data_IF_373145125672
#
_entry.id   IF_373145125672
#
_cell.length_a   1.000
_cell.length_b   1.000
_cell.length_c   1.000
_cell.angle_alpha   90.00
_cell.angle_beta   90.00
_cell.angle_gamma   90.00
#
_symmetry.space_group_name_H-M   'P 1'
#
loop_
_entity.id
_entity.type
_entity.pdbx_description
1 polymer ?
2 non-polymer ?
3 non-polymer ?
4 water ?
#
# COMPACT_ATOMS: atom_id res chain seq x y z
N UNK A 6 -10.15 -7.49 30.31
CA UNK A 6 -11.25 -6.75 29.59
C UNK A 6 -10.63 -5.87 28.50
N UNK A 7 -11.09 -6.01 27.26
CA UNK A 7 -10.58 -5.22 26.13
C UNK A 7 -11.44 -3.98 25.97
N UNK A 8 -10.86 -2.81 26.18
CA UNK A 8 -11.64 -1.60 26.08
C UNK A 8 -11.36 -0.84 24.81
N UNK A 9 -12.38 -0.69 23.96
CA UNK A 9 -12.16 0.06 22.72
C UNK A 9 -11.87 1.51 23.03
N UNK A 10 -10.81 2.06 22.41
CA UNK A 10 -10.40 3.44 22.64
C UNK A 10 -10.59 4.24 21.35
N UNK A 11 -11.00 5.50 21.44
CA UNK A 11 -11.19 6.31 20.26
C UNK A 11 -10.00 7.28 20.12
N UNK A 12 -9.21 7.42 21.17
CA UNK A 12 -8.03 8.29 21.15
C UNK A 12 -7.00 7.73 22.15
N UNK A 13 -5.75 8.16 21.98
CA UNK A 13 -4.61 7.71 22.81
C UNK A 13 -3.73 8.83 23.35
N UNK A 14 -3.23 8.69 24.57
CA UNK A 14 -2.32 9.70 25.08
C UNK A 14 -0.96 9.63 24.39
N UNK A 15 -0.13 10.65 24.58
CA UNK A 15 1.20 10.67 23.98
C UNK A 15 1.98 9.45 24.43
N UNK A 16 1.88 9.09 25.71
CA UNK A 16 2.65 7.96 26.22
C UNK A 16 2.18 6.68 25.54
N UNK A 17 0.86 6.54 25.40
CA UNK A 17 0.30 5.33 24.80
C UNK A 17 0.74 5.27 23.34
N UNK A 18 0.79 6.43 22.68
CA UNK A 18 1.23 6.42 21.30
C UNK A 18 2.65 5.94 21.19
N UNK A 19 3.46 6.40 22.13
CA UNK A 19 4.86 6.00 22.15
C UNK A 19 4.95 4.50 22.43
N UNK A 20 4.08 4.01 23.30
CA UNK A 20 4.04 2.59 23.69
C UNK A 20 3.69 1.69 22.49
N UNK A 21 2.77 2.16 21.64
CA UNK A 21 2.36 1.41 20.49
C UNK A 21 3.49 1.43 19.45
N UNK A 22 4.11 2.61 19.23
CA UNK A 22 5.19 2.65 18.27
C UNK A 22 6.34 1.72 18.72
N UNK A 23 6.55 1.64 20.02
CA UNK A 23 7.62 0.78 20.50
C UNK A 23 7.34 -0.66 20.21
N UNK A 24 6.08 -1.03 20.34
CA UNK A 24 5.67 -2.44 20.13
C UNK A 24 5.84 -2.75 18.66
N UNK A 25 5.43 -1.80 17.83
CA UNK A 25 5.57 -1.98 16.35
C UNK A 25 7.04 -2.09 15.90
N UNK A 26 7.91 -1.21 16.39
CA UNK A 26 9.32 -1.22 16.04
C UNK A 26 9.99 -2.52 16.54
N UNK A 27 9.65 -2.95 17.74
CA UNK A 27 10.24 -4.17 18.30
C UNK A 27 9.83 -5.35 17.45
N UNK A 28 8.60 -5.29 16.95
CA UNK A 28 8.13 -6.41 16.18
C UNK A 28 8.76 -6.46 14.79
N UNK A 29 8.91 -5.30 14.15
CA UNK A 29 9.54 -5.24 12.85
C UNK A 29 10.97 -5.84 12.94
N UNK A 30 11.64 -5.56 14.05
CA UNK A 30 13.02 -6.04 14.18
C UNK A 30 13.09 -7.56 14.14
N UNK A 31 12.15 -8.20 14.79
CA UNK A 31 12.10 -9.66 14.86
C UNK A 31 11.48 -10.32 13.63
N UNK A 32 10.35 -9.77 13.19
CA UNK A 32 9.64 -10.39 12.07
C UNK A 32 10.21 -10.05 10.69
N UNK A 33 10.94 -8.91 10.62
CA UNK A 33 11.54 -8.45 9.36
C UNK A 33 10.52 -7.70 8.48
N UNK A 34 9.29 -7.58 9.00
CA UNK A 34 8.17 -6.94 8.31
C UNK A 34 7.40 -6.10 9.36
N UNK A 35 7.00 -4.85 9.05
CA UNK A 35 6.24 -4.06 10.04
C UNK A 35 4.87 -4.72 10.13
N UNK A 36 4.36 -4.92 11.33
CA UNK A 36 3.06 -5.59 11.51
C UNK A 36 1.84 -4.79 11.20
N UNK A 37 2.00 -3.49 11.26
CA UNK A 37 0.87 -2.58 10.90
C UNK A 37 1.46 -1.55 9.95
N UNK A 38 0.62 -0.97 9.08
CA UNK A 38 1.10 -0.01 8.12
C UNK A 38 1.38 1.39 8.53
N UNK A 39 1.91 2.15 7.59
CA UNK A 39 2.26 3.51 7.87
C UNK A 39 1.06 4.39 8.19
N UNK A 40 -0.07 4.11 7.57
CA UNK A 40 -1.25 4.91 7.85
C UNK A 40 -1.77 4.60 9.27
N UNK A 41 -1.69 3.34 9.69
CA UNK A 41 -2.11 3.02 11.07
C UNK A 41 -1.25 3.87 12.02
N UNK A 42 0.07 3.96 11.76
CA UNK A 42 0.93 4.77 12.64
C UNK A 42 0.50 6.21 12.64
N UNK A 43 0.06 6.74 11.49
CA UNK A 43 -0.41 8.15 11.46
C UNK A 43 -1.74 8.30 12.22
N UNK A 44 -2.48 7.23 12.36
CA UNK A 44 -3.79 7.33 13.05
C UNK A 44 -3.60 7.34 14.55
N UNK A 45 -2.40 6.98 15.03
CA UNK A 45 -2.25 6.94 16.49
C UNK A 45 -2.49 8.27 17.19
N UNK A 46 -2.14 9.36 16.49
CA UNK A 46 -2.26 10.70 17.06
C UNK A 46 -3.54 11.38 16.64
N UNK A 47 -4.50 10.64 16.06
CA UNK A 47 -5.79 11.18 15.63
C UNK A 47 -6.95 10.52 16.38
N UNK A 48 -8.17 11.03 16.14
CA UNK A 48 -9.35 10.49 16.85
C UNK A 48 -10.34 9.93 15.85
N UNK A 49 -9.82 9.43 14.74
CA UNK A 49 -10.63 8.91 13.62
C UNK A 49 -10.79 7.42 13.61
N UNK A 50 -10.05 6.70 14.45
CA UNK A 50 -10.17 5.25 14.42
C UNK A 50 -10.38 4.64 15.81
N UNK A 51 -10.47 3.33 15.91
CA UNK A 51 -10.66 2.73 17.23
C UNK A 51 -9.52 1.77 17.53
N UNK A 52 -9.19 1.65 18.81
CA UNK A 52 -7.97 0.88 19.16
C UNK A 52 -8.16 -0.04 20.37
N UNK A 53 -7.36 -1.08 20.39
CA UNK A 53 -7.26 -1.94 21.58
C UNK A 53 -5.76 -1.93 21.95
N UNK A 54 -5.46 -1.71 23.24
CA UNK A 54 -4.10 -1.79 23.75
C UNK A 54 -4.12 -2.86 24.86
N UNK A 55 -3.25 -3.86 24.77
CA UNK A 55 -3.23 -4.87 25.81
C UNK A 55 -1.96 -4.60 26.59
N UNK A 56 -2.15 -4.31 27.88
CA UNK A 56 -1.05 -3.96 28.78
C UNK A 56 -0.37 -5.18 29.26
N UNK A 57 0.91 -5.01 29.60
CA UNK A 57 1.67 -6.08 30.15
C UNK A 57 1.26 -6.27 31.62
N UNK A 58 1.93 -7.24 32.24
CA UNK A 58 1.66 -7.66 33.62
C UNK A 58 1.92 -6.75 34.80
N UNK A 59 3.00 -5.99 34.80
CA UNK A 59 3.17 -5.17 35.97
C UNK A 59 3.16 -3.70 35.60
N UNK A 60 2.98 -2.82 36.60
CA UNK A 60 2.92 -1.38 36.40
C UNK A 60 4.17 -0.78 35.78
N UNK A 61 3.96 0.29 35.00
CA UNK A 61 5.05 0.99 34.37
C UNK A 61 5.66 0.27 33.18
N UNK A 62 4.98 -0.76 32.66
CA UNK A 62 5.58 -1.49 31.57
C UNK A 62 5.08 -1.22 30.15
N UNK A 63 5.72 -1.87 29.18
CA UNK A 63 5.33 -1.68 27.78
C UNK A 63 4.05 -2.48 27.47
N UNK A 64 3.44 -2.18 26.34
CA UNK A 64 2.26 -2.98 26.00
C UNK A 64 2.62 -4.28 25.24
N UNK A 65 1.73 -5.23 25.20
CA UNK A 65 2.06 -6.50 24.58
C UNK A 65 1.19 -6.78 23.36
N UNK A 66 0.13 -5.98 23.19
CA UNK A 66 -0.72 -6.25 22.02
C UNK A 66 -1.41 -4.97 21.64
N UNK A 67 -1.70 -4.85 20.33
CA UNK A 67 -2.35 -3.66 19.82
C UNK A 67 -3.20 -4.01 18.61
N UNK A 68 -4.35 -3.35 18.47
CA UNK A 68 -5.15 -3.57 17.25
C UNK A 68 -5.74 -2.20 16.90
N UNK A 69 -5.75 -1.88 15.59
CA UNK A 69 -6.37 -0.65 15.11
C UNK A 69 -7.55 -1.09 14.25
N UNK A 70 -8.67 -0.38 14.37
CA UNK A 70 -9.85 -0.69 13.52
C UNK A 70 -10.15 0.62 12.82
N UNK A 71 -9.96 0.62 11.51
CA UNK A 71 -10.18 1.81 10.67
C UNK A 71 -11.51 1.66 9.96
N UNK A 72 -12.40 2.65 10.11
CA UNK A 72 -13.70 2.58 9.45
C UNK A 72 -13.53 2.53 7.94
N UNK A 73 -14.51 1.95 7.24
CA UNK A 73 -14.41 1.90 5.78
C UNK A 73 -14.77 3.32 5.23
N UNK A 77 -18.01 -1.23 2.25
CA UNK A 77 -17.28 -2.38 2.76
C UNK A 77 -17.17 -2.32 4.27
N UNK A 78 -16.52 -3.35 4.83
CA UNK A 78 -16.29 -3.48 6.28
C UNK A 78 -15.05 -2.70 6.67
N UNK A 79 -14.88 -2.56 7.97
CA UNK A 79 -13.74 -1.83 8.51
C UNK A 79 -12.52 -2.71 8.26
N UNK A 80 -11.32 -2.15 8.50
CA UNK A 80 -10.08 -2.91 8.30
C UNK A 80 -9.34 -2.92 9.65
N UNK A 81 -8.94 -4.11 10.11
CA UNK A 81 -8.19 -4.17 11.37
C UNK A 81 -6.75 -4.53 11.06
N UNK A 82 -5.81 -3.96 11.83
CA UNK A 82 -4.38 -4.33 11.73
C UNK A 82 -4.00 -4.58 13.19
N UNK A 83 -3.25 -5.65 13.44
CA UNK A 83 -2.95 -5.98 14.85
C UNK A 83 -1.59 -6.60 14.99
N UNK A 84 -1.13 -6.56 16.23
CA UNK A 84 0.22 -7.05 16.52
C UNK A 84 0.30 -7.50 17.97
N UNK A 85 0.94 -8.65 18.18
CA UNK A 85 1.25 -9.15 19.57
C UNK A 85 2.78 -9.23 19.58
N UNK A 86 3.39 -8.71 20.67
CA UNK A 86 4.83 -8.70 20.79
C UNK A 86 5.36 -10.11 20.62
N UNK A 87 6.45 -10.29 19.89
CA UNK A 87 7.01 -11.64 19.69
C UNK A 87 7.19 -12.46 20.99
N UNK A 88 7.56 -11.79 22.06
CA UNK A 88 7.75 -12.52 23.36
C UNK A 88 6.47 -12.90 24.07
N UNK A 89 5.33 -12.40 23.56
CA UNK A 89 4.03 -12.61 24.18
C UNK A 89 3.05 -13.44 23.30
N UNK A 90 3.53 -14.02 22.21
CA UNK A 90 2.68 -14.78 21.31
C UNK A 90 2.30 -16.18 21.88
N UNK A 91 1.33 -16.81 21.24
CA UNK A 91 0.83 -18.15 21.61
C UNK A 91 0.24 -18.17 23.01
N UNK A 92 -0.32 -17.03 23.41
CA UNK A 92 -0.97 -16.91 24.72
C UNK A 92 -2.42 -16.49 24.54
N UNK A 93 -2.90 -16.44 23.29
CA UNK A 93 -4.31 -16.07 23.07
C UNK A 93 -4.64 -14.60 22.88
N UNK A 94 -3.64 -13.73 22.97
CA UNK A 94 -3.87 -12.32 22.87
C UNK A 94 -4.35 -11.90 21.46
N UNK A 95 -3.69 -12.45 20.43
CA UNK A 95 -4.10 -12.13 19.07
C UNK A 95 -5.55 -12.54 18.82
N UNK A 96 -5.89 -13.79 19.24
CA UNK A 96 -7.26 -14.30 19.08
C UNK A 96 -8.24 -13.42 19.85
N UNK A 97 -7.92 -13.05 21.08
CA UNK A 97 -8.87 -12.20 21.83
C UNK A 97 -9.13 -10.86 21.15
N UNK A 98 -8.06 -10.24 20.60
CA UNK A 98 -8.30 -8.95 19.97
C UNK A 98 -9.09 -9.15 18.65
N UNK A 99 -8.75 -10.20 17.89
CA UNK A 99 -9.42 -10.44 16.61
C UNK A 99 -10.89 -10.77 16.81
N UNK A 100 -11.14 -11.58 17.81
CA UNK A 100 -12.55 -11.93 18.08
C UNK A 100 -13.30 -10.67 18.54
N UNK A 101 -12.63 -9.78 19.27
CA UNK A 101 -13.29 -8.52 19.70
C UNK A 101 -13.67 -7.67 18.52
N UNK A 102 -12.74 -7.62 17.55
CA UNK A 102 -13.00 -6.87 16.32
C UNK A 102 -14.19 -7.50 15.59
N UNK A 103 -14.19 -8.83 15.44
CA UNK A 103 -15.27 -9.49 14.69
C UNK A 103 -16.62 -9.26 15.38
N UNK A 104 -16.62 -9.32 16.71
CA UNK A 104 -17.89 -9.15 17.44
C UNK A 104 -18.38 -7.74 17.24
N UNK A 105 -17.47 -6.78 17.27
CA UNK A 105 -17.80 -5.37 17.11
C UNK A 105 -18.37 -5.01 15.74
N UNK A 106 -17.79 -5.59 14.71
CA UNK A 106 -18.21 -5.30 13.38
C UNK A 106 -19.20 -6.32 12.81
N UNK A 107 -19.82 -7.12 13.68
CA UNK A 107 -20.78 -8.10 13.18
C UNK A 107 -20.22 -9.06 12.16
N UNK A 108 -18.93 -9.35 12.31
CA UNK A 108 -18.30 -10.29 11.41
C UNK A 108 -17.88 -9.71 10.06
N UNK A 109 -18.03 -8.40 9.89
CA UNK A 109 -17.73 -7.76 8.61
C UNK A 109 -16.31 -7.25 8.41
N UNK A 110 -15.58 -6.98 9.47
CA UNK A 110 -14.24 -6.44 9.20
C UNK A 110 -13.26 -7.44 8.63
N UNK A 111 -12.21 -6.89 7.96
CA UNK A 111 -11.16 -7.74 7.44
C UNK A 111 -9.95 -7.46 8.30
N UNK A 112 -8.92 -8.28 8.12
CA UNK A 112 -7.69 -8.10 8.86
C UNK A 112 -6.57 -8.12 7.87
N UNK A 113 -5.64 -7.20 7.99
CA UNK A 113 -4.55 -7.18 7.03
C UNK A 113 -3.26 -7.83 7.57
N UNK A 114 -2.74 -8.85 6.88
CA UNK A 114 -1.55 -9.59 7.29
C UNK A 114 -0.39 -9.11 6.35
N UNK A 115 0.44 -8.19 6.81
CA UNK A 115 1.55 -7.72 5.99
C UNK A 115 2.57 -8.84 5.81
N UNK A 116 2.87 -9.20 4.54
CA UNK A 116 3.82 -10.27 4.34
C UNK A 116 3.25 -11.69 4.47
N UNK A 117 1.98 -11.83 4.92
CA UNK A 117 1.33 -13.12 5.07
C UNK A 117 2.30 -14.11 5.71
N UNK A 118 2.79 -13.73 6.90
CA UNK A 118 3.77 -14.55 7.63
C UNK A 118 3.11 -15.80 8.24
N UNK A 119 3.90 -16.79 8.61
CA UNK A 119 3.32 -18.04 9.14
C UNK A 119 2.41 -17.82 10.35
N UNK A 120 2.84 -16.98 11.31
CA UNK A 120 1.88 -16.87 12.43
C UNK A 120 0.50 -16.38 12.03
N UNK A 121 0.46 -15.32 11.22
CA UNK A 121 -0.82 -14.79 10.75
C UNK A 121 -1.65 -15.84 9.99
N UNK A 122 -0.99 -16.62 9.13
CA UNK A 122 -1.72 -17.64 8.37
C UNK A 122 -2.35 -18.64 9.34
N UNK A 123 -1.59 -19.05 10.36
CA UNK A 123 -2.06 -20.05 11.31
C UNK A 123 -3.19 -19.47 12.16
N UNK A 124 -3.05 -18.20 12.56
CA UNK A 124 -4.08 -17.50 13.38
C UNK A 124 -5.34 -17.34 12.58
N UNK A 125 -5.17 -17.01 11.29
CA UNK A 125 -6.32 -16.90 10.40
C UNK A 125 -7.05 -18.25 10.35
N UNK A 126 -6.30 -19.35 10.20
CA UNK A 126 -6.92 -20.69 10.12
C UNK A 126 -7.65 -21.05 11.42
N UNK A 127 -7.04 -20.68 12.53
CA UNK A 127 -7.60 -20.97 13.84
C UNK A 127 -8.88 -20.17 14.07
N UNK A 128 -8.97 -19.00 13.47
CA UNK A 128 -10.15 -18.15 13.61
C UNK A 128 -11.25 -18.42 12.56
N UNK A 129 -11.07 -19.40 11.68
CA UNK A 129 -12.07 -19.67 10.67
C UNK A 129 -12.09 -18.62 9.56
N UNK A 130 -10.98 -17.91 9.38
CA UNK A 130 -10.90 -16.88 8.34
C UNK A 130 -10.29 -17.39 7.07
N UNK A 131 -10.63 -16.75 5.95
CA UNK A 131 -10.00 -17.11 4.67
C UNK A 131 -9.45 -15.84 4.02
N UNK A 132 -8.47 -16.04 3.14
CA UNK A 132 -7.90 -14.91 2.41
C UNK A 132 -8.91 -14.41 1.38
N UNK A 133 -9.24 -13.13 1.38
CA UNK A 133 -10.21 -12.65 0.40
C UNK A 133 -9.59 -11.68 -0.63
N UNK A 134 -8.37 -11.23 -0.34
CA UNK A 134 -7.64 -10.34 -1.26
C UNK A 134 -6.20 -10.61 -1.02
N UNK A 135 -5.41 -10.57 -2.11
CA UNK A 135 -3.97 -10.68 -2.01
C UNK A 135 -3.39 -9.47 -2.80
N UNK A 136 -2.61 -8.65 -2.11
CA UNK A 136 -1.95 -7.49 -2.76
C UNK A 136 -0.50 -7.90 -2.84
N UNK A 137 -0.02 -8.05 -4.07
CA UNK A 137 1.32 -8.57 -4.25
C UNK A 137 2.32 -7.41 -4.39
N UNK A 138 3.42 -7.45 -3.63
CA UNK A 138 4.47 -6.45 -3.88
C UNK A 138 5.44 -7.17 -4.79
N UNK A 139 5.68 -6.60 -5.97
CA UNK A 139 6.69 -7.19 -6.87
C UNK A 139 7.87 -6.25 -6.95
N UNK A 140 9.04 -6.82 -7.26
CA UNK A 140 10.25 -6.01 -7.49
C UNK A 140 11.07 -6.47 -8.66
N UNK A 141 11.97 -5.61 -9.14
CA UNK A 141 12.98 -6.01 -10.11
C UNK A 141 14.20 -5.11 -9.88
N UNK A 142 15.36 -5.64 -10.14
CA UNK A 142 16.59 -4.88 -9.96
C UNK A 142 16.75 -3.75 -10.98
N UNK A 143 17.68 -2.86 -10.68
CA UNK A 143 18.00 -1.71 -11.54
C UNK A 143 19.00 -2.00 -12.65
N UNK A 144 19.33 -3.26 -12.83
CA UNK A 144 20.27 -3.63 -13.87
C UNK A 144 19.51 -4.40 -14.92
N UNK A 145 20.12 -4.54 -16.08
CA UNK A 145 19.49 -5.27 -17.16
C UNK A 145 18.04 -4.86 -17.22
N UNK A 146 17.80 -3.56 -17.36
CA UNK A 146 16.40 -3.13 -17.40
C UNK A 146 15.86 -3.10 -18.82
N UNK A 147 14.54 -3.07 -18.96
CA UNK A 147 13.99 -3.01 -20.33
C UNK A 147 14.24 -1.67 -21.12
N UNK A 148 14.03 -1.69 -22.43
CA UNK A 148 14.20 -0.56 -23.33
C UNK A 148 12.78 -0.26 -23.84
N UNK A 149 12.25 0.96 -23.64
CA UNK A 149 10.90 1.23 -24.11
C UNK A 149 10.73 1.37 -25.61
N UNK A 150 9.60 0.90 -26.12
CA UNK A 150 9.37 1.15 -27.53
C UNK A 150 8.23 2.15 -27.65
N UNK A 151 8.56 3.34 -28.10
CA UNK A 151 7.60 4.41 -28.31
C UNK A 151 7.07 4.25 -29.73
N UNK A 152 5.79 3.92 -29.87
CA UNK A 152 5.19 3.74 -31.20
C UNK A 152 4.93 5.09 -31.86
N UNK A 153 4.91 5.20 -33.19
CA UNK A 153 4.67 6.56 -33.58
C UNK A 153 3.25 6.97 -33.40
N UNK A 154 3.06 8.27 -33.30
CA UNK A 154 1.73 8.76 -33.03
C UNK A 154 1.67 9.00 -31.51
N UNK A 155 2.80 8.79 -30.83
CA UNK A 155 2.85 9.01 -29.37
C UNK A 155 4.05 9.85 -28.94
N UNK A 156 3.81 10.78 -28.04
CA UNK A 156 4.91 11.61 -27.54
C UNK A 156 4.90 11.51 -26.02
N UNK A 157 6.10 11.45 -25.46
CA UNK A 157 6.25 11.32 -24.00
C UNK A 157 6.80 12.60 -23.38
N UNK A 158 6.19 13.01 -22.29
CA UNK A 158 6.81 14.15 -21.60
C UNK A 158 6.44 14.10 -20.11
N UNK A 159 7.10 14.90 -19.27
CA UNK A 159 6.69 14.84 -17.87
C UNK A 159 5.56 15.84 -17.58
N UNK A 160 4.93 15.67 -16.39
CA UNK A 160 3.82 16.50 -15.91
C UNK A 160 4.25 17.97 -15.95
N UNK A 161 3.37 18.86 -16.43
CA UNK A 161 3.73 20.31 -16.59
C UNK A 161 3.03 21.13 -15.57
N UNK A 162 2.49 20.51 -14.53
CA UNK A 162 1.76 21.23 -13.50
C UNK A 162 0.26 21.24 -13.72
N UNK A 163 -0.47 22.17 -13.09
CA UNK A 163 -1.92 22.19 -13.11
C UNK A 163 -2.56 22.21 -14.52
N UNK A 164 -1.82 22.64 -15.53
CA UNK A 164 -2.31 22.64 -16.91
C UNK A 164 -2.74 21.17 -17.26
N UNK A 165 -2.00 20.20 -16.72
CA UNK A 165 -2.28 18.80 -17.06
C UNK A 165 -3.28 18.15 -16.18
N UNK A 166 -3.77 18.82 -15.12
CA UNK A 166 -4.65 18.15 -14.18
C UNK A 166 -5.96 17.67 -14.78
N UNK A 167 -6.58 18.43 -15.66
CA UNK A 167 -7.86 18.01 -16.29
C UNK A 167 -7.72 16.63 -16.96
N UNK A 168 -6.72 16.52 -17.81
CA UNK A 168 -6.46 15.22 -18.51
C UNK A 168 -6.00 14.14 -17.56
N UNK A 169 -5.15 14.47 -16.58
CA UNK A 169 -4.70 13.43 -15.67
C UNK A 169 -5.85 12.85 -14.88
N UNK A 170 -6.72 13.72 -14.38
CA UNK A 170 -7.89 13.25 -13.65
C UNK A 170 -8.84 12.40 -14.58
N UNK A 171 -9.06 12.90 -15.78
CA UNK A 171 -9.93 12.20 -16.72
C UNK A 171 -9.41 10.79 -16.95
N UNK A 172 -8.13 10.72 -17.26
CA UNK A 172 -7.58 9.39 -17.55
C UNK A 172 -7.53 8.50 -16.32
N UNK A 173 -7.11 9.03 -15.16
CA UNK A 173 -7.09 8.22 -13.97
C UNK A 173 -8.49 7.67 -13.66
N UNK A 174 -9.47 8.58 -13.73
CA UNK A 174 -10.82 8.15 -13.42
C UNK A 174 -11.45 7.21 -14.46
N UNK A 175 -11.02 7.27 -15.71
CA UNK A 175 -11.52 6.36 -16.76
C UNK A 175 -10.87 4.97 -16.55
N UNK A 176 -9.54 4.98 -16.39
CA UNK A 176 -8.81 3.70 -16.16
C UNK A 176 -9.23 2.96 -14.88
N UNK A 177 -9.45 3.70 -13.80
CA UNK A 177 -9.83 3.16 -12.52
C UNK A 177 -11.30 3.29 -12.25
N UNK A 178 -12.12 3.36 -13.30
CA UNK A 178 -13.57 3.49 -13.08
C UNK A 178 -14.07 2.32 -12.29
N UNK A 179 -14.79 2.64 -11.21
CA UNK A 179 -15.30 1.63 -10.31
C UNK A 179 -14.31 1.24 -9.22
N UNK A 180 -13.05 1.71 -9.29
CA UNK A 180 -12.09 1.36 -8.25
C UNK A 180 -12.41 2.12 -6.99
N UNK A 181 -12.54 1.37 -5.89
CA UNK A 181 -12.87 1.91 -4.57
C UNK A 181 -12.11 3.14 -4.20
N UNK A 182 -10.78 3.10 -4.28
CA UNK A 182 -10.06 4.30 -3.90
C UNK A 182 -9.23 5.04 -4.91
N UNK A 183 -8.91 4.44 -6.06
CA UNK A 183 -8.11 5.17 -7.05
C UNK A 183 -9.05 5.81 -8.07
N UNK A 184 -10.30 5.36 -8.10
CA UNK A 184 -11.24 5.97 -9.01
C UNK A 184 -11.83 7.25 -8.42
N UNK A 185 -12.54 8.02 -9.24
CA UNK A 185 -13.20 9.23 -8.74
C UNK A 185 -12.34 10.28 -8.05
N UNK A 186 -11.13 10.48 -8.55
CA UNK A 186 -10.31 11.50 -7.96
C UNK A 186 -10.71 12.91 -8.41
N UNK A 187 -10.36 13.88 -7.56
CA UNK A 187 -10.59 15.28 -7.84
C UNK A 187 -9.28 16.04 -7.63
N UNK A 188 -9.27 17.33 -7.96
CA UNK A 188 -8.07 18.13 -7.81
C UNK A 188 -7.61 18.08 -6.36
N UNK A 189 -8.54 17.78 -5.45
CA UNK A 189 -8.18 17.67 -4.03
C UNK A 189 -7.16 16.57 -3.74
N UNK A 190 -7.35 15.41 -4.35
CA UNK A 190 -6.39 14.34 -4.15
C UNK A 190 -5.05 14.66 -4.74
N UNK A 191 -5.02 15.28 -5.91
CA UNK A 191 -3.74 15.65 -6.51
C UNK A 191 -3.00 16.64 -5.65
N UNK A 192 -3.73 17.64 -5.11
CA UNK A 192 -3.08 18.65 -4.29
C UNK A 192 -2.46 18.02 -3.08
N UNK A 193 -3.17 17.08 -2.47
CA UNK A 193 -2.62 16.45 -1.30
C UNK A 193 -1.32 15.74 -1.63
N UNK A 194 -1.24 15.05 -2.76
CA UNK A 194 0.01 14.36 -3.09
C UNK A 194 1.15 15.29 -3.48
N UNK A 195 0.87 16.34 -4.25
CA UNK A 195 1.91 17.26 -4.67
C UNK A 195 2.53 17.99 -3.47
N UNK A 196 1.74 18.06 -2.40
CA UNK A 196 2.19 18.69 -1.16
C UNK A 196 3.15 17.80 -0.38
N UNK A 197 3.24 16.51 -0.72
CA UNK A 197 4.12 15.58 0.00
C UNK A 197 5.57 15.79 -0.46
N UNK A 198 6.53 15.68 0.46
CA UNK A 198 7.93 15.88 0.10
C UNK A 198 8.45 14.94 -0.96
N UNK A 199 7.84 13.78 -1.08
CA UNK A 199 8.34 12.84 -2.09
C UNK A 199 7.90 13.24 -3.49
N UNK A 200 6.90 14.13 -3.63
CA UNK A 200 6.48 14.44 -4.97
C UNK A 200 7.59 15.02 -5.82
N UNK A 201 7.62 14.59 -7.09
CA UNK A 201 8.57 15.11 -8.04
C UNK A 201 7.79 15.22 -9.34
N UNK A 202 7.51 16.40 -9.85
CA UNK A 202 6.75 16.48 -11.12
C UNK A 202 7.41 15.78 -12.27
N UNK A 203 8.77 15.71 -12.28
CA UNK A 203 9.47 15.00 -13.33
C UNK A 203 9.39 13.48 -13.17
N UNK A 204 8.82 13.03 -12.08
CA UNK A 204 8.62 11.58 -11.86
C UNK A 204 7.22 11.14 -12.34
N UNK A 205 6.42 12.09 -12.81
CA UNK A 205 5.07 11.75 -13.32
C UNK A 205 5.19 11.87 -14.87
N UNK A 206 5.14 10.69 -15.49
CA UNK A 206 5.38 10.51 -16.92
C UNK A 206 4.04 10.40 -17.70
N UNK A 207 3.91 11.19 -18.75
CA UNK A 207 2.65 11.26 -19.51
C UNK A 207 2.89 10.91 -20.99
N UNK A 208 1.92 10.21 -21.58
CA UNK A 208 2.04 9.87 -22.98
C UNK A 208 0.82 10.48 -23.65
N UNK A 209 1.08 11.30 -24.68
CA UNK A 209 -0.01 11.96 -25.43
C UNK A 209 -0.03 11.48 -26.87
N UNK A 210 -1.19 11.61 -27.50
CA UNK A 210 -1.26 11.24 -28.88
C UNK A 210 -0.68 12.44 -29.63
N UNK A 211 -0.11 12.15 -30.79
CA UNK A 211 0.56 13.15 -31.61
C UNK A 211 0.03 12.94 -33.02
N UNK A 218 -2.91 16.97 -28.34
CA UNK A 218 -3.14 15.56 -28.24
C UNK A 218 -3.80 15.29 -26.90
N UNK A 219 -4.61 14.23 -26.88
CA UNK A 219 -5.29 13.81 -25.70
C UNK A 219 -4.28 13.00 -24.86
N UNK A 220 -4.37 13.04 -23.52
CA UNK A 220 -3.51 12.18 -22.69
C UNK A 220 -3.99 10.72 -22.92
N UNK A 221 -3.04 9.85 -23.20
CA UNK A 221 -3.32 8.42 -23.45
C UNK A 221 -3.12 7.59 -22.19
N UNK A 222 -2.17 8.01 -21.37
CA UNK A 222 -1.86 7.24 -20.16
C UNK A 222 -0.78 7.93 -19.34
N UNK A 223 -0.57 7.46 -18.14
CA UNK A 223 0.49 8.05 -17.29
C UNK A 223 1.09 7.03 -16.37
N UNK A 224 2.31 7.36 -15.91
CA UNK A 224 2.99 6.51 -14.93
C UNK A 224 3.56 7.46 -13.88
N UNK A 225 2.95 7.42 -12.72
CA UNK A 225 3.43 8.26 -11.59
C UNK A 225 4.40 7.38 -10.82
N UNK A 226 5.66 7.79 -10.77
CA UNK A 226 6.70 7.06 -10.02
C UNK A 226 6.93 7.79 -8.69
N UNK A 227 7.55 7.12 -7.73
CA UNK A 227 7.76 7.72 -6.41
C UNK A 227 9.06 7.22 -5.81
N UNK A 228 9.84 8.15 -5.28
CA UNK A 228 11.08 7.80 -4.58
C UNK A 228 10.82 8.43 -3.21
N UNK A 229 10.76 7.62 -2.15
CA UNK A 229 10.53 8.22 -0.84
C UNK A 229 11.86 8.63 -0.20
N UNK A 230 11.93 9.85 0.37
CA UNK A 230 13.19 10.29 0.99
C UNK A 230 13.67 9.35 2.09
N UNK A 231 12.77 8.57 2.69
CA UNK A 231 13.20 7.70 3.78
C UNK A 231 13.48 6.24 3.43
N UNK A 232 13.40 5.92 2.13
CA UNK A 232 13.68 4.56 1.67
C UNK A 232 14.63 4.67 0.49
N UNK A 233 15.89 5.05 0.76
CA UNK A 233 16.91 5.19 -0.28
C UNK A 233 17.13 3.92 -1.08
N UNK A 234 17.49 4.09 -2.35
CA UNK A 234 17.79 2.93 -3.14
C UNK A 234 16.58 2.24 -3.72
N UNK A 235 15.39 2.70 -3.38
CA UNK A 235 14.18 2.07 -3.89
C UNK A 235 13.32 3.06 -4.65
N UNK A 236 12.77 2.62 -5.77
CA UNK A 236 11.88 3.47 -6.53
C UNK A 236 10.57 2.71 -6.57
N UNK A 237 9.45 3.43 -6.71
CA UNK A 237 8.14 2.75 -6.78
C UNK A 237 7.29 3.15 -7.97
N UNK A 238 6.58 2.15 -8.51
CA UNK A 238 5.52 2.42 -9.44
C UNK A 238 4.43 2.91 -8.42
N UNK A 239 3.98 4.16 -8.50
CA UNK A 239 2.98 4.62 -7.55
C UNK A 239 1.56 4.50 -8.16
N UNK A 240 1.36 4.99 -9.38
CA UNK A 240 0.07 4.80 -10.10
C UNK A 240 0.38 4.64 -11.58
N UNK A 241 -0.17 3.58 -12.21
CA UNK A 241 -0.03 3.39 -13.64
C UNK A 241 -1.46 3.32 -14.20
N UNK A 242 -1.75 4.16 -15.20
CA UNK A 242 -3.11 4.08 -15.79
C UNK A 242 -3.11 4.47 -17.23
N UNK A 243 -3.84 3.69 -18.03
CA UNK A 243 -3.98 3.98 -19.45
C UNK A 243 -5.47 4.13 -19.75
N UNK A 244 -5.80 5.21 -20.45
CA UNK A 244 -7.23 5.44 -20.80
C UNK A 244 -7.72 4.15 -21.54
N UNK A 245 -8.89 3.65 -21.17
CA UNK A 245 -9.45 2.46 -21.84
C UNK A 245 -9.51 2.67 -23.36
N UNK A 246 -9.68 3.91 -23.88
CA UNK A 246 -9.66 4.21 -25.33
C UNK A 246 -8.31 4.05 -26.00
N UNK A 247 -7.25 3.83 -25.18
CA UNK A 247 -5.89 3.71 -25.62
C UNK A 247 -5.24 2.43 -25.07
N UNK A 248 -6.05 1.57 -24.42
CA UNK A 248 -5.47 0.30 -23.84
C UNK A 248 -5.26 -0.77 -24.94
N UNK A 249 -4.48 -1.81 -24.57
CA UNK A 249 -4.23 -2.94 -25.46
C UNK A 249 -3.54 -2.57 -26.77
N UNK A 250 -2.68 -1.54 -26.68
CA UNK A 250 -1.88 -1.05 -27.81
C UNK A 250 -0.38 -0.96 -27.42
N UNK A 251 -0.01 -1.48 -26.24
CA UNK A 251 1.38 -1.49 -25.80
C UNK A 251 1.75 -0.29 -24.91
N UNK A 252 0.82 0.58 -24.65
CA UNK A 252 1.21 1.77 -23.90
C UNK A 252 1.51 1.55 -22.45
N UNK A 253 0.78 0.64 -21.78
CA UNK A 253 1.03 0.38 -20.38
C UNK A 253 2.44 -0.17 -20.19
N UNK A 254 2.82 -1.12 -21.03
CA UNK A 254 4.17 -1.67 -20.90
C UNK A 254 5.23 -0.55 -21.12
N UNK A 255 5.00 0.24 -22.19
CA UNK A 255 5.91 1.36 -22.60
C UNK A 255 6.06 2.33 -21.41
N UNK A 256 4.93 2.69 -20.82
CA UNK A 256 4.98 3.67 -19.68
C UNK A 256 5.71 3.09 -18.51
N UNK A 257 5.50 1.79 -18.22
CA UNK A 257 6.18 1.21 -17.09
C UNK A 257 7.69 1.21 -17.38
N UNK A 258 8.06 0.87 -18.61
CA UNK A 258 9.44 0.81 -19.01
C UNK A 258 10.15 2.18 -18.89
N UNK A 259 9.46 3.22 -19.30
CA UNK A 259 9.98 4.59 -19.24
C UNK A 259 10.18 4.95 -17.78
N UNK A 260 9.24 4.57 -16.93
CA UNK A 260 9.39 4.88 -15.51
C UNK A 260 10.58 4.17 -14.89
N UNK A 261 10.84 2.92 -15.31
CA UNK A 261 11.98 2.17 -14.80
C UNK A 261 13.28 2.89 -15.22
N UNK A 262 13.34 3.31 -16.46
CA UNK A 262 14.55 4.03 -16.94
C UNK A 262 14.75 5.28 -16.08
N UNK A 263 13.66 6.02 -15.85
CA UNK A 263 13.72 7.30 -15.07
C UNK A 263 14.19 7.05 -13.62
N UNK A 264 13.57 6.06 -12.99
CA UNK A 264 13.93 5.70 -11.63
C UNK A 264 15.37 5.21 -11.54
N UNK A 265 15.80 4.40 -12.49
CA UNK A 265 17.16 3.87 -12.42
C UNK A 265 18.17 5.05 -12.52
N UNK A 266 17.85 6.04 -13.32
CA UNK A 266 18.75 7.19 -13.46
C UNK A 266 18.78 7.98 -12.18
N UNK A 267 17.61 8.19 -11.58
CA UNK A 267 17.55 8.96 -10.34
C UNK A 267 18.14 8.24 -9.15
N UNK A 268 18.08 6.91 -9.14
CA UNK A 268 18.62 6.15 -8.03
C UNK A 268 20.12 5.80 -8.10
N UNK A 278 17.24 -4.61 1.54
CA UNK A 278 18.06 -5.27 0.48
C UNK A 278 18.86 -4.59 -0.70
N UNK A 279 18.64 -5.12 -1.91
CA UNK A 279 19.26 -4.64 -3.16
C UNK A 279 18.42 -3.49 -3.75
N UNK A 280 19.07 -2.46 -4.40
CA UNK A 280 18.37 -1.32 -5.03
C UNK A 280 17.42 -1.93 -6.01
N UNK A 281 16.26 -1.32 -6.19
CA UNK A 281 15.24 -1.95 -7.00
C UNK A 281 14.08 -1.02 -7.22
N UNK A 282 13.22 -1.41 -8.14
CA UNK A 282 11.96 -0.70 -8.35
C UNK A 282 10.92 -1.69 -7.78
N UNK A 283 9.98 -1.19 -6.98
CA UNK A 283 8.94 -2.02 -6.41
C UNK A 283 7.54 -1.53 -6.80
N UNK A 284 6.55 -2.43 -6.69
CA UNK A 284 5.18 -2.02 -6.98
C UNK A 284 4.25 -2.89 -6.20
N UNK A 285 2.97 -2.47 -6.16
CA UNK A 285 1.90 -3.24 -5.48
C UNK A 285 0.80 -3.46 -6.49
N UNK A 286 0.38 -4.72 -6.63
CA UNK A 286 -0.64 -5.03 -7.63
C UNK A 286 -1.63 -6.07 -7.07
N UNK A 287 -2.92 -5.85 -7.29
CA UNK A 287 -3.95 -6.82 -6.83
C UNK A 287 -3.70 -8.12 -7.57
N UNK A 288 -3.80 -9.25 -6.90
CA UNK A 288 -3.48 -10.54 -7.50
C UNK A 288 -4.34 -10.90 -8.70
N UNK A 289 -5.53 -10.32 -8.78
CA UNK A 289 -6.42 -10.65 -9.89
C UNK A 289 -6.51 -9.59 -10.98
N UNK A 290 -5.59 -8.62 -10.93
CA UNK A 290 -5.54 -7.60 -11.97
C UNK A 290 -4.69 -8.21 -13.07
N UNK A 291 -5.38 -8.90 -13.97
CA UNK A 291 -4.64 -9.65 -14.98
C UNK A 291 -3.80 -8.77 -15.87
N UNK A 292 -4.39 -7.67 -16.33
CA UNK A 292 -3.63 -6.81 -17.22
C UNK A 292 -2.38 -6.26 -16.54
N UNK A 293 -2.53 -5.81 -15.30
CA UNK A 293 -1.32 -5.18 -14.69
C UNK A 293 -0.27 -6.27 -14.37
N UNK A 294 -0.73 -7.40 -13.80
CA UNK A 294 0.24 -8.48 -13.53
C UNK A 294 0.96 -8.85 -14.81
N UNK A 295 0.24 -8.98 -15.94
CA UNK A 295 0.96 -9.30 -17.17
C UNK A 295 1.99 -8.24 -17.59
N UNK A 296 1.59 -6.99 -17.48
CA UNK A 296 2.46 -5.91 -17.85
C UNK A 296 3.74 -5.98 -17.04
N UNK A 297 3.57 -6.13 -15.76
CA UNK A 297 4.75 -6.15 -14.87
C UNK A 297 5.61 -7.39 -15.07
N UNK A 298 4.97 -8.55 -15.24
CA UNK A 298 5.73 -9.74 -15.47
C UNK A 298 6.58 -9.64 -16.78
N UNK A 299 6.06 -8.97 -17.79
CA UNK A 299 6.80 -8.84 -19.04
C UNK A 299 8.03 -8.01 -18.92
N UNK A 300 8.12 -7.26 -17.83
CA UNK A 300 9.24 -6.36 -17.61
C UNK A 300 10.18 -6.87 -16.53
N UNK A 301 10.04 -8.14 -16.18
CA UNK A 301 10.94 -8.80 -15.25
C UNK A 301 10.66 -8.67 -13.78
N UNK A 302 9.54 -8.05 -13.43
CA UNK A 302 9.14 -8.05 -12.02
C UNK A 302 8.77 -9.46 -11.55
N UNK A 303 9.13 -9.72 -10.30
CA UNK A 303 8.77 -10.99 -9.70
C UNK A 303 8.24 -10.73 -8.29
N UNK A 304 7.51 -11.70 -7.77
CA UNK A 304 6.91 -11.54 -6.47
C UNK A 304 7.94 -11.41 -5.37
N UNK A 305 7.79 -10.38 -4.54
CA UNK A 305 8.71 -10.10 -3.45
C UNK A 305 8.06 -10.48 -2.09
N UNK A 306 6.81 -10.10 -1.95
CA UNK A 306 6.04 -10.45 -0.75
C UNK A 306 4.58 -10.30 -1.05
N UNK A 307 3.72 -10.85 -0.22
CA UNK A 307 2.29 -10.75 -0.49
C UNK A 307 1.61 -10.31 0.79
N UNK A 308 0.67 -9.38 0.68
CA UNK A 308 -0.17 -8.99 1.83
C UNK A 308 -1.53 -9.64 1.60
N UNK A 309 -2.05 -10.27 2.63
CA UNK A 309 -3.35 -10.94 2.50
C UNK A 309 -4.40 -10.29 3.44
N UNK A 310 -5.59 -10.00 2.91
CA UNK A 310 -6.67 -9.52 3.75
C UNK A 310 -7.45 -10.77 4.07
N UNK A 311 -7.68 -11.01 5.35
CA UNK A 311 -8.43 -12.18 5.82
C UNK A 311 -9.80 -11.77 6.33
N UNK A 312 -10.78 -12.64 6.12
CA UNK A 312 -12.13 -12.32 6.56
C UNK A 312 -12.89 -13.63 6.74
N UNK A 313 -14.07 -13.50 7.32
CA UNK A 313 -14.93 -14.68 7.45
C UNK A 313 -15.52 -14.89 6.02
#
# INVERSE_FOLDING_TARGET
>A
GSHMTALDWRSALTADEQRSVRALVTATTAVDGVAPVGEQVLRELGQQRTEHLLVAGSRPGGPIIGYLNLSPPRGAGGAMAELVVHPQSRRRGIGTAMARAALAKTAGRNQFWAHGTLDPARATASALGLVGVRELIQMRRPLRDIPEPTIPDGVVIRTYAGTSDDAELLRVNNAAFAGHPEQGGWTAVQLAERRGEAWFDPDGLILAFGDSPRERPGRLLGFHWTKVHPDHPGLGEVYVLGVDPAAQRRGLGQMLTSIGIVSLARRLGGRKTLDPAVEPAVLLYVESDNVAAVRTYQSLGFTTYSVDTAYALAGTDN
#
